data_IF_117248081526
#
_entry.id   IF_117248081526
#
_cell.length_a   1.000
_cell.length_b   1.000
_cell.length_c   1.000
_cell.angle_alpha   90.00
_cell.angle_beta   90.00
_cell.angle_gamma   90.00
#
_symmetry.space_group_name_H-M   'P 1'
#
loop_
_entity.id
_entity.type
_entity.pdbx_description
1 polymer ?
#
# COMPACT_ATOMS: atom_id res chain seq x y z
N UNK A 1 24.44 16.36 -3.86
CA UNK A 1 24.36 15.80 -4.91
C UNK A 1 22.39 14.72 -4.35
N UNK A 2 22.75 14.41 -3.84
CA UNK A 2 21.32 13.16 -3.29
C UNK A 2 20.33 13.96 -2.60
N UNK A 3 20.94 14.95 -1.84
CA UNK A 3 19.73 15.70 -1.05
C UNK A 3 19.04 16.63 -2.06
N UNK A 4 19.61 17.27 -2.91
CA UNK A 4 18.93 17.98 -4.05
C UNK A 4 18.24 17.37 -4.90
N UNK A 5 18.05 16.25 -5.29
CA UNK A 5 17.54 14.81 -5.85
C UNK A 5 16.00 14.67 -4.91
N UNK A 6 16.41 14.41 -3.63
CA UNK A 6 15.39 14.35 -2.69
C UNK A 6 14.48 15.01 -2.66
N UNK A 7 15.10 16.75 -1.70
CA UNK A 7 14.32 17.59 -2.15
C UNK A 7 13.38 18.27 -3.73
N UNK A 8 13.77 17.92 -4.94
CA UNK A 8 13.21 17.91 -5.96
C UNK A 8 12.07 16.42 -6.04
N UNK A 9 12.29 15.79 -5.28
CA UNK A 9 11.45 14.48 -5.33
C UNK A 9 10.37 14.72 -4.21
N UNK A 10 10.42 15.08 -2.93
CA UNK A 10 9.21 15.74 -2.35
C UNK A 10 8.74 16.89 -2.79
N UNK A 11 9.36 17.99 -3.36
CA UNK A 11 8.74 18.76 -3.91
C UNK A 11 7.35 18.60 -4.86
N UNK A 12 8.32 17.48 -5.74
CA UNK A 12 7.30 16.71 -6.81
C UNK A 12 5.96 15.86 -6.24
N UNK A 13 6.24 15.03 -4.72
CA UNK A 13 5.09 14.56 -4.36
C UNK A 13 3.74 15.53 -3.58
N UNK A 14 4.59 16.87 -3.32
CA UNK A 14 3.43 17.96 -2.40
C UNK A 14 2.64 18.47 -3.85
N UNK A 15 3.35 18.76 -4.90
CA UNK A 15 2.57 19.49 -5.89
C UNK A 15 1.49 18.32 -6.37
N UNK A 16 1.94 17.24 -6.76
CA UNK A 16 0.64 16.26 -7.05
C UNK A 16 0.12 16.04 -6.09
N UNK A 17 0.39 16.24 -4.72
CA UNK A 17 -0.68 15.84 -3.58
C UNK A 17 -1.68 17.50 -3.53
N UNK A 18 -1.41 18.43 -3.75
CA UNK A 18 -2.02 19.72 -4.29
C UNK A 18 -2.84 19.81 -5.22
N UNK A 19 -2.52 19.05 -6.22
CA UNK A 19 -3.40 18.83 -7.44
C UNK A 19 -4.45 18.04 -6.99
N UNK A 20 -3.98 16.78 -6.64
CA UNK A 20 -5.06 16.06 -6.56
C UNK A 20 -6.09 16.00 -5.48
N UNK A 21 -5.45 16.74 -4.43
CA UNK A 21 -6.79 17.94 -3.33
C UNK A 21 -7.64 18.25 -4.38
N UNK A 22 -7.42 19.13 -5.17
CA UNK A 22 -7.84 20.41 -5.45
C UNK A 22 -9.21 19.38 -6.62
N UNK A 23 -8.65 18.29 -7.14
CA UNK A 23 -9.86 17.24 -7.85
C UNK A 23 -10.94 16.25 -6.58
N UNK A 24 -10.65 16.40 -5.35
CA UNK A 24 -11.44 15.66 -4.67
C UNK A 24 -12.79 16.61 -4.23
N UNK A 25 -13.69 16.01 -4.19
CA UNK A 25 -15.08 16.85 -4.00
C UNK A 25 -15.86 16.16 -2.87
N UNK A 26 -15.82 15.05 -2.94
CA UNK A 26 -16.90 14.43 -2.15
C UNK A 26 -15.78 12.84 -1.40
N UNK A 27 -16.57 11.87 -0.72
CA UNK A 27 -16.06 11.15 -0.20
C UNK A 27 -15.75 9.62 -1.24
N UNK A 28 -16.28 9.69 -1.95
CA UNK A 28 -16.55 8.42 -3.37
C UNK A 28 -15.00 9.00 -4.18
N UNK A 29 -14.97 10.43 -4.29
CA UNK A 29 -13.63 10.73 -4.99
C UNK A 29 -12.14 10.29 -4.13
N UNK A 30 -12.61 10.83 -3.12
CA UNK A 30 -10.94 10.64 -1.77
C UNK A 30 -11.05 9.00 -1.49
N UNK A 31 -12.21 7.83 -1.66
CA UNK A 31 -12.07 6.85 -1.00
C UNK A 31 -11.54 5.68 -2.70
N UNK A 32 -12.20 6.08 -3.59
CA UNK A 32 -12.78 5.59 -4.98
C UNK A 32 -11.75 6.15 -6.10
N UNK A 33 -11.26 7.61 -6.00
CA UNK A 33 -11.16 8.29 -7.25
C UNK A 33 -12.05 8.19 -7.56
N UNK A 34 -13.42 8.26 -7.50
CA UNK A 34 -14.76 8.55 -8.15
C UNK A 34 -15.26 7.26 -9.08
N UNK A 35 -14.34 5.94 -9.05
CA UNK A 35 -14.12 4.62 -9.82
C UNK A 35 -14.06 5.17 -11.17
N UNK A 36 -13.72 6.25 -11.82
CA UNK A 36 -12.64 6.12 -12.71
C UNK A 36 -11.69 5.66 -13.17
N UNK A 37 -10.58 5.10 -12.41
CA UNK A 37 -9.23 4.79 -12.50
C UNK A 37 -9.39 4.27 -13.13
N UNK A 38 -8.46 4.11 -14.06
CA UNK A 38 -8.24 2.65 -15.16
C UNK A 38 -7.85 1.60 -14.39
N UNK A 39 -7.52 0.60 -15.24
CA UNK A 39 -6.78 -0.72 -14.78
C UNK A 39 -5.56 -0.56 -14.90
N UNK A 40 -4.75 0.21 -15.77
CA UNK A 40 -3.66 0.20 -15.57
C UNK A 40 -3.19 1.03 -13.87
N UNK A 41 -3.58 2.51 -13.98
CA UNK A 41 -3.30 3.60 -12.86
C UNK A 41 -3.80 2.42 -11.26
N UNK A 42 -4.62 1.33 -11.54
CA UNK A 42 -4.78 1.05 -10.35
C UNK A 42 -3.92 -0.10 -9.88
N UNK A 43 -3.39 -1.11 -11.00
CA UNK A 43 -1.90 -1.81 -11.16
C UNK A 43 -0.73 -1.49 -10.45
N UNK A 44 -0.63 -0.44 -11.28
CA UNK A 44 0.47 0.70 -10.70
C UNK A 44 0.57 1.01 -9.28
N UNK A 45 -0.57 1.49 -8.90
CA UNK A 45 -0.91 1.86 -7.94
C UNK A 45 -0.94 0.98 -6.74
N UNK A 46 -1.20 -0.42 -6.84
CA UNK A 46 -1.24 -1.33 -6.18
C UNK A 46 0.70 -2.17 -5.89
N UNK A 47 1.12 -1.91 -7.06
CA UNK A 47 2.01 -2.30 -7.15
C UNK A 47 3.85 -1.20 -6.30
N UNK A 48 3.42 0.25 -6.37
CA UNK A 48 4.00 1.34 -5.54
C UNK A 48 3.26 0.82 -3.80
N UNK A 49 2.32 0.55 -3.34
CA UNK A 49 1.88 -0.12 -2.36
C UNK A 49 2.17 -1.39 -2.06
N UNK A 50 2.66 -2.41 -2.21
CA UNK A 50 3.27 -3.41 -2.25
C UNK A 50 5.02 -3.51 -1.81
N UNK A 51 5.50 -2.43 -2.46
CA UNK A 51 6.77 -2.22 -2.98
C UNK A 51 7.36 -1.25 -1.88
N UNK A 52 7.35 -2.00 -0.83
CA UNK A 52 7.62 -0.95 0.96
C UNK A 52 9.24 -1.29 0.95
N UNK A 53 9.64 -0.39 2.27
CA UNK A 53 10.68 -0.40 2.57
C UNK A 53 11.02 -1.86 3.37
N UNK A 54 9.91 -2.62 3.64
CA UNK A 54 9.70 -4.36 4.04
C UNK A 54 10.61 -5.15 3.26
N UNK A 55 10.29 -5.09 1.58
CA UNK A 55 10.47 -5.69 0.38
C UNK A 55 11.74 -5.79 0.24
N UNK A 56 12.42 -4.66 0.54
CA UNK A 56 13.70 -4.43 0.12
C UNK A 56 14.76 -5.00 1.57
N UNK A 57 14.61 -4.40 2.68
CA UNK A 57 15.21 -4.46 3.67
C UNK A 57 14.71 -6.07 4.45
N UNK A 58 13.95 -6.60 4.26
CA UNK A 58 12.71 -7.67 5.19
C UNK A 58 13.26 -8.61 4.26
N UNK A 59 12.57 -8.58 2.64
CA UNK A 59 12.92 -9.86 1.85
C UNK A 59 14.01 -9.66 1.11
N UNK A 60 14.43 -8.94 -0.01
CA UNK A 60 15.95 -9.17 -0.57
C UNK A 60 17.50 -9.08 0.47
N UNK A 61 17.24 -7.91 1.65
CA UNK A 61 18.38 -7.74 2.07
C UNK A 61 17.99 -9.13 3.25
N UNK A 62 17.43 -9.59 4.48
CA UNK A 62 17.56 -10.24 5.62
C UNK A 62 17.62 -11.60 4.95
N UNK A 63 16.36 -11.54 4.07
CA UNK A 63 16.23 -13.31 3.47
C UNK A 63 17.27 -13.79 2.33
N UNK A 64 17.49 -12.33 1.59
CA UNK A 64 18.14 -12.65 0.36
C UNK A 64 19.39 -13.02 0.61
N UNK A 65 20.14 -12.15 1.29
CA UNK A 65 21.81 -12.54 1.95
C UNK A 65 21.79 -13.48 2.80
N UNK A 66 20.76 -14.21 3.44
CA UNK A 66 20.89 -15.42 4.43
C UNK A 66 20.29 -16.77 3.99
N UNK A 67 18.99 -16.92 2.86
CA UNK A 67 19.37 -18.17 2.01
C UNK A 67 19.15 -17.91 0.44
N UNK A 68 19.83 -16.79 0.02
CA UNK A 68 20.51 -16.65 -1.17
C UNK A 68 19.32 -16.54 -2.27
N UNK A 69 19.27 -16.74 -3.76
CA UNK A 69 18.06 -16.90 -4.97
C UNK A 69 16.54 -17.62 -4.23
N UNK A 70 16.54 -19.11 -3.54
CA UNK A 70 15.80 -19.51 -2.95
C UNK A 70 14.69 -18.66 -2.60
N UNK A 71 15.09 -17.43 -1.72
CA UNK A 71 14.26 -16.62 -1.59
C UNK A 71 13.07 -16.08 -3.01
N UNK A 72 13.82 -15.95 -4.15
CA UNK A 72 12.65 -15.81 -5.06
C UNK A 72 11.85 -16.73 -5.66
N UNK A 73 11.67 -17.85 -5.11
CA UNK A 73 10.65 -18.63 -5.24
C UNK A 73 9.30 -18.14 -4.62
N UNK A 74 9.77 -17.38 -3.20
CA UNK A 74 8.26 -17.09 -2.48
C UNK A 74 7.97 -15.71 -3.47
N UNK A 75 9.10 -14.85 -4.10
CA UNK A 75 8.45 -13.50 -4.19
C UNK A 75 7.82 -14.39 -5.49
N UNK A 76 8.31 -15.27 -6.55
CA UNK A 76 7.35 -15.92 -7.65
C UNK A 76 5.95 -16.15 -7.35
N UNK A 77 5.92 -16.97 -6.03
CA UNK A 77 5.08 -17.53 -5.85
C UNK A 77 3.80 -16.57 -5.14
N UNK A 78 4.24 -15.49 -4.60
CA UNK A 78 3.12 -14.33 -4.43
C UNK A 78 3.24 -13.51 -5.56
N UNK A 79 3.53 -13.15 -6.69
CA UNK A 79 3.31 -12.93 -7.54
C UNK A 79 2.06 -13.52 -8.38
N UNK A 80 2.32 -14.79 -8.76
CA UNK A 80 1.46 -15.76 -9.13
C UNK A 80 0.23 -16.06 -8.61
N UNK A 81 0.05 -16.55 -7.66
CA UNK A 81 -0.51 -16.94 -6.99
C UNK A 81 -1.34 -15.90 -6.04
N UNK A 82 -0.64 -15.04 -5.31
CA UNK A 82 -0.84 -13.86 -4.67
C UNK A 82 -1.86 -12.87 -5.04
N UNK A 83 -1.07 -12.05 -6.22
CA UNK A 83 -1.42 -11.27 -6.86
C UNK A 83 -2.01 -11.42 -7.82
N UNK A 84 -1.54 -11.82 -8.78
CA UNK A 84 -1.82 -11.81 -10.52
C UNK A 84 -3.23 -12.88 -10.70
N UNK A 85 -3.14 -14.22 -9.61
CA UNK A 85 -4.27 -15.31 -9.78
C UNK A 85 -5.52 -14.32 -9.21
N UNK A 86 -5.29 -13.67 -7.93
CA UNK A 86 -6.22 -13.01 -6.89
C UNK A 86 -7.12 -11.65 -7.77
N UNK A 87 -6.45 -10.69 -8.78
CA UNK A 87 -6.21 -10.06 -9.24
C UNK A 87 -7.70 -10.46 -10.57
N UNK A 88 -7.29 -11.89 -10.93
CA UNK A 88 -7.75 -12.15 -12.40
C UNK A 88 -9.07 -12.45 -12.15
N UNK A 89 -9.00 -13.48 -10.51
CA UNK A 89 -10.37 -14.17 -10.12
C UNK A 89 -10.87 -13.57 -9.13
N UNK A 90 -10.65 -12.52 -8.69
CA UNK A 90 -11.41 -11.67 -7.86
C UNK A 90 -11.88 -10.62 -8.06
N UNK A 91 -10.67 -9.36 -8.64
CA UNK A 91 -10.46 -8.08 -8.76
C UNK A 91 -11.90 -7.59 -9.59
N UNK A 92 -12.85 -8.08 -10.93
CA UNK A 92 -13.76 -8.31 -11.43
C UNK A 92 -14.94 -8.23 -10.59
N UNK A 93 -14.83 -9.26 -10.00
CA UNK A 93 -16.22 -9.77 -9.00
C UNK A 93 -16.24 -8.75 -7.88
N UNK A 94 -15.52 -8.59 -7.58
CA UNK A 94 -15.70 -7.42 -6.05
C UNK A 94 -16.04 -6.63 -6.55
N UNK A 95 -14.53 -6.14 -7.74
CA UNK A 95 -15.82 -4.41 -7.94
C UNK A 95 -17.21 -4.59 -8.47
N UNK A 96 -17.39 -5.32 -9.14
CA UNK A 96 -19.28 -4.97 -9.50
C UNK A 96 -19.87 -5.15 -8.35
N UNK A 97 -19.64 -5.62 -7.51
CA UNK A 97 -20.04 -6.27 -6.29
C UNK A 97 -20.14 -4.91 -4.98
N UNK A 98 -18.85 -4.09 -5.25
CA UNK A 98 -18.80 -3.00 -4.48
C UNK A 98 -19.68 -1.89 -5.23
N UNK A 99 -19.83 -2.32 -6.53
CA UNK A 99 -20.44 -1.03 -7.41
C UNK A 99 -22.23 -1.27 -6.83
N UNK A 100 -22.26 -2.30 -7.00
CA UNK A 100 -23.41 -2.45 -6.82
C UNK A 100 -24.44 -2.47 -5.41
N UNK A 101 -23.80 -2.67 -3.89
CA UNK A 101 -23.98 -2.43 -2.91
C UNK A 101 -23.50 -1.12 -2.59
N UNK A 102 -22.78 -0.31 -3.41
CA UNK A 102 -22.54 1.16 -2.71
C UNK A 102 -21.77 1.35 -1.73
N UNK A 103 -20.81 0.03 -1.34
CA UNK A 103 -20.11 0.52 -0.31
C UNK A 103 -18.64 1.01 -0.60
N UNK A 104 -17.67 1.91 -0.18
CA UNK A 104 -16.07 2.29 -0.15
C UNK A 104 -14.96 1.48 0.35
N UNK A 105 -15.69 1.07 1.53
CA UNK A 105 -14.34 -0.04 2.22
C UNK A 105 -14.54 -1.28 2.34
N UNK A 106 -13.33 -2.05 3.07
CA UNK A 106 -13.41 -3.39 3.08
C UNK A 106 -14.53 -3.97 4.23
N UNK A 107 -14.22 -3.27 5.26
CA UNK A 107 -15.38 -3.99 6.52
C UNK A 107 -16.67 -4.02 6.17
N UNK A 108 -17.07 -2.71 5.46
CA UNK A 108 -18.72 -1.84 5.00
C UNK A 108 -19.04 -3.01 3.84
N UNK A 109 -17.84 -3.12 2.65
CA UNK A 109 -18.12 -4.69 2.26
C UNK A 109 -18.45 -5.82 3.11
N UNK A 110 -17.50 -6.21 3.59
CA UNK A 110 -18.35 -7.63 4.41
C UNK A 110 -19.36 -7.69 4.88
N UNK A 111 -19.70 -6.23 6.45
CA UNK A 111 -20.97 -6.29 6.15
C UNK A 111 -22.22 -6.20 5.40
N UNK A 112 -22.48 -5.64 4.08
CA UNK A 112 -23.69 -5.46 3.41
C UNK A 112 -23.13 -7.16 2.48
N UNK A 113 -22.37 -7.82 2.33
CA UNK A 113 -22.77 -8.58 1.86
C UNK A 113 -22.49 -10.14 2.34
N UNK A 114 -23.26 -9.87 3.78
CA UNK A 114 -23.20 -10.97 4.65
C UNK A 114 -24.13 -10.57 5.63
N UNK A 115 -24.78 -9.66 5.18
CA UNK A 115 -25.99 -8.81 5.94
C UNK A 115 -25.56 -8.86 7.73
N UNK A 116 -24.22 -8.88 8.35
CA UNK A 116 -23.85 -8.74 9.76
C UNK A 116 -22.90 -7.68 10.58
N UNK A 117 -23.90 -7.32 11.28
CA UNK A 117 -23.53 -5.68 11.38
C UNK A 117 -21.76 -6.25 12.54
N UNK A 118 -21.34 -7.31 13.05
CA UNK A 118 -20.23 -7.40 13.84
C UNK A 118 -19.43 -7.63 13.32
N UNK A 119 -19.41 -8.23 11.62
CA UNK A 119 -18.47 -8.18 10.50
C UNK A 119 -17.49 -6.86 10.20
N UNK A 120 -18.37 -5.50 10.39
CA UNK A 120 -17.49 -4.57 10.23
C UNK A 120 -16.59 -4.00 11.80
N UNK A 121 -17.14 -4.00 12.55
CA UNK A 121 -16.24 -4.05 13.90
C UNK A 121 -15.39 -5.24 13.88
N UNK A 122 -15.78 -6.44 13.66
CA UNK A 122 -14.09 -7.48 13.85
C UNK A 122 -13.27 -7.45 12.78
N UNK A 123 -13.84 -6.62 11.41
CA UNK A 123 -12.52 -6.51 10.39
C UNK A 123 -12.28 -5.10 10.18
N UNK A 124 -12.92 -4.52 10.61
CA UNK A 124 -12.08 -3.09 11.43
C UNK A 124 -10.82 -2.69 12.44
N UNK A 125 -11.19 -3.74 13.63
CA UNK A 125 -10.56 -4.30 14.43
C UNK A 125 -9.47 -4.59 13.79
N UNK A 126 -9.13 -5.96 13.26
CA UNK A 126 -8.65 -6.93 12.83
C UNK A 126 -7.17 -5.90 11.89
N UNK A 127 -7.66 -5.18 10.94
CA UNK A 127 -7.21 -4.57 10.35
C UNK A 127 -6.48 -3.44 10.90
N UNK A 128 -7.08 -2.61 11.90
CA UNK A 128 -6.23 -1.70 12.70
C UNK A 128 -5.11 -2.10 13.55
N UNK A 129 -5.16 -3.48 14.39
CA UNK A 129 -4.17 -4.41 15.14
C UNK A 129 -3.43 -4.69 14.02
N UNK A 130 -3.45 -5.60 12.84
CA UNK A 130 -2.53 -5.47 12.06
C UNK A 130 -1.66 -4.61 11.10
N UNK A 131 -2.25 -3.18 10.78
CA UNK A 131 -1.91 -1.95 10.39
C UNK A 131 -0.67 -1.70 10.98
N UNK A 132 -1.28 -1.41 12.43
CA UNK A 132 0.09 -1.13 13.33
C UNK A 132 1.25 -1.55 13.18
N UNK A 133 1.50 -2.52 13.55
CA UNK A 133 3.00 -2.98 13.40
C UNK A 133 3.61 -2.71 11.83
N UNK A 134 2.52 -3.12 10.60
CA UNK A 134 3.13 -2.71 9.84
C UNK A 134 3.37 -1.65 8.96
N UNK A 135 2.90 -0.19 9.46
CA UNK A 135 3.27 0.85 9.32
C UNK A 135 4.49 1.57 10.09
N UNK A 136 4.62 1.11 11.49
CA UNK A 136 6.30 0.97 12.07
C UNK A 136 7.13 -0.06 11.31
N UNK A 137 6.60 -0.82 10.60
CA UNK A 137 7.96 -1.41 10.27
C UNK A 137 7.97 -0.79 8.71
N UNK A 138 7.69 -0.03 7.80
CA UNK A 138 7.82 0.63 7.03
C UNK A 138 8.41 2.11 7.65
N UNK A 139 7.81 2.61 8.67
CA UNK A 139 8.59 4.07 8.62
C UNK A 139 10.12 3.76 9.50
N UNK A 140 10.24 2.20 10.31
CA UNK A 140 11.74 1.76 10.76
C UNK A 140 12.55 1.40 9.23
N UNK A 141 11.89 0.86 8.11
CA UNK A 141 12.81 0.74 6.98
C UNK A 141 13.25 2.11 6.60
N UNK A 142 12.41 3.06 5.93
CA UNK A 142 12.40 4.40 6.32
C UNK A 142 13.91 4.81 6.72
N UNK A 143 13.30 4.58 7.88
CA UNK A 143 14.73 5.51 8.79
C UNK A 143 15.79 4.98 8.85
N UNK A 144 16.18 3.46 8.39
CA UNK A 144 17.66 3.16 8.23
C UNK A 144 17.83 3.24 6.76
N UNK A 145 16.97 3.10 5.47
CA UNK A 145 17.49 3.30 4.42
C UNK A 145 18.18 5.31 4.07
N UNK A 146 17.62 6.63 4.81
CA UNK A 146 17.98 7.41 5.15
C UNK A 146 19.25 7.68 6.17
N UNK A 147 19.36 6.78 7.10
CA UNK A 147 20.93 6.77 7.63
C UNK A 147 21.68 6.15 6.94
N UNK A 148 21.56 4.39 5.97
CA UNK A 148 22.34 4.25 5.08
C UNK A 148 22.98 5.33 4.20
N UNK A 149 22.02 5.66 3.26
CA UNK A 149 22.16 6.29 2.40
C UNK A 149 22.75 8.19 2.66
N UNK A 150 22.03 8.65 3.57
CA UNK A 150 22.55 10.16 3.64
C UNK A 150 23.30 10.52 5.09
N UNK A 151 23.89 9.69 5.70
CA UNK A 151 23.98 9.65 6.84
C UNK A 151 22.99 10.52 7.83
N UNK A 152 21.85 10.75 7.39
CA UNK A 152 21.12 11.63 8.32
C UNK A 152 20.88 10.77 9.56
N UNK A 153 21.04 10.84 10.92
CA UNK A 153 20.33 10.32 12.09
C UNK A 153 19.10 9.51 11.96
N UNK A 154 18.72 8.23 12.49
CA UNK A 154 17.59 7.66 12.39
C UNK A 154 16.40 8.76 13.31
N UNK A 155 16.61 9.58 14.11
CA UNK A 155 15.60 9.83 15.01
C UNK A 155 14.76 11.56 14.08
N UNK A 156 15.68 12.21 13.38
CA UNK A 156 15.41 13.02 12.04
C UNK A 156 15.18 12.51 11.19
N UNK A 157 15.40 11.60 10.45
CA UNK A 157 14.64 10.35 9.04
C UNK A 157 13.22 10.50 9.99
N UNK A 158 13.34 10.01 11.14
CA UNK A 158 11.57 9.84 11.25
C UNK A 158 10.83 10.78 11.66
N UNK A 159 11.13 11.68 11.49
CA UNK A 159 10.54 13.34 12.14
C UNK A 159 9.80 13.72 10.60
N UNK A 160 10.76 13.49 9.35
CA UNK A 160 10.77 13.68 7.59
C UNK A 160 9.81 13.27 7.61
#
# INVERSE_FOLDING_TARGET
MSIILLSIFLLGMIIIGIWGMRKTFNLGDFFLGGRTIGPWMSAFAYGTSYFSAVLFIGFAGKLGWGFGLNVLWIALGNAVFGALLAWLVLGRRTRRMTQNLDVMTMPEFLQERFGAKYLKIITTVIIFIFLLPYSASVFKGLGHLFEANFNIPYDYALLL
#
